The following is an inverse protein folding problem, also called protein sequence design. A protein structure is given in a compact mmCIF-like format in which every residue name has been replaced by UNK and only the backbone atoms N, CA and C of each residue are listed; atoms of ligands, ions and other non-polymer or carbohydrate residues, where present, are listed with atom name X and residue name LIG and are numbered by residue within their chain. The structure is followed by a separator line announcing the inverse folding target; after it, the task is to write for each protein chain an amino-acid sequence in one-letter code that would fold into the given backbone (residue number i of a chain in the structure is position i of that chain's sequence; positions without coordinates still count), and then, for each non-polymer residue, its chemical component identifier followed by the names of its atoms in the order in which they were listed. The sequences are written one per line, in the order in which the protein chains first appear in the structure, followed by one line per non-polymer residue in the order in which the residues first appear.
data_IF_495249056588
#
_entry.id   IF_495249056588
#
_cell.length_a   1.000
_cell.length_b   1.000
_cell.length_c   1.000
_cell.angle_alpha   90.00
_cell.angle_beta   90.00
_cell.angle_gamma   90.00
#
_symmetry.space_group_name_H-M   'P 1'
#
loop_
_entity.id
_entity.type
_entity.pdbx_description
1 polymer ?
#
# COMPACT_ATOMS: atom_id res chain seq x y z
N UNK A 1 31.29 7.45 7.47
CA UNK A 1 30.31 7.75 6.20
C UNK A 1 30.74 7.97 5.04
N UNK A 2 30.38 6.23 4.45
CA UNK A 2 30.10 6.05 2.64
C UNK A 2 29.65 6.72 1.99
N UNK A 3 30.38 7.35 1.50
CA UNK A 3 30.00 8.70 0.09
C UNK A 3 29.55 7.69 -1.05
N UNK A 4 28.49 8.14 -1.37
CA UNK A 4 27.57 7.30 -2.33
C UNK A 4 28.32 7.13 -3.82
N UNK A 5 27.98 6.13 -4.59
CA UNK A 5 28.95 6.67 -5.63
C UNK A 5 27.95 7.15 -6.33
N UNK A 6 28.24 8.08 -7.94
CA UNK A 6 27.38 8.76 -8.82
C UNK A 6 26.61 7.85 -9.08
N UNK A 7 26.51 7.16 -9.09
CA UNK A 7 25.16 5.89 -9.73
C UNK A 7 24.53 5.82 -9.15
N UNK A 8 24.56 5.73 -7.52
CA UNK A 8 22.82 5.48 -7.05
C UNK A 8 22.23 6.37 -6.26
N UNK A 9 22.40 7.70 -7.13
CA UNK A 9 21.76 9.28 -6.84
C UNK A 9 21.02 8.93 -8.25
N UNK A 10 21.65 8.69 -9.44
CA UNK A 10 20.94 8.38 -10.47
C UNK A 10 19.90 7.73 -10.48
N UNK A 11 20.12 6.53 -9.74
CA UNK A 11 18.93 5.51 -9.77
C UNK A 11 17.62 5.88 -9.03
N UNK A 12 18.13 6.61 -7.64
CA UNK A 12 16.96 7.16 -7.15
C UNK A 12 16.23 8.49 -7.60
N UNK A 13 17.00 9.14 -8.64
CA UNK A 13 16.51 10.35 -9.47
C UNK A 13 15.27 9.51 -10.39
N UNK A 14 15.76 7.82 -11.21
CA UNK A 14 15.17 8.12 -12.25
C UNK A 14 13.81 7.21 -11.43
N UNK A 15 14.44 6.05 -10.33
CA UNK A 15 13.05 5.64 -9.28
C UNK A 15 11.50 6.48 -9.19
N UNK A 16 11.99 7.71 -8.66
CA UNK A 16 11.17 8.70 -8.46
C UNK A 16 10.98 9.31 -9.56
N UNK A 17 10.74 9.80 -10.54
CA UNK A 17 10.13 10.06 -12.32
C UNK A 17 9.47 8.83 -12.40
N UNK A 18 9.93 7.51 -12.06
CA UNK A 18 8.92 6.51 -12.77
C UNK A 18 7.85 6.61 -11.65
N UNK A 19 8.18 6.37 -10.35
CA UNK A 19 6.59 6.60 -9.25
C UNK A 19 5.83 7.88 -9.87
N UNK A 20 6.75 8.86 -10.36
CA UNK A 20 5.67 10.14 -10.21
C UNK A 20 5.05 9.66 -11.73
N UNK A 21 5.45 9.10 -12.67
CA UNK A 21 5.25 8.78 -14.51
C UNK A 21 3.72 8.01 -14.06
N UNK A 22 4.36 6.82 -13.29
CA UNK A 22 3.10 5.66 -12.38
C UNK A 22 1.87 6.15 -11.74
N UNK A 23 2.02 7.16 -10.91
CA UNK A 23 1.02 7.95 -10.04
C UNK A 23 0.11 8.95 -10.97
N UNK A 24 1.11 9.69 -12.09
CA UNK A 24 -0.13 10.01 -13.29
C UNK A 24 -1.33 9.60 -13.82
N UNK A 25 -0.82 8.06 -13.87
CA UNK A 25 -2.06 7.43 -14.70
C UNK A 25 -2.60 6.48 -13.59
N UNK A 26 -2.32 6.34 -12.11
CA UNK A 26 -2.91 5.94 -10.98
C UNK A 26 -2.36 6.72 -9.64
N UNK A 27 -3.09 7.18 -8.69
CA UNK A 27 -2.39 7.49 -7.38
C UNK A 27 -2.04 6.48 -6.54
N UNK A 28 -1.97 5.29 -6.63
CA UNK A 28 -1.35 4.31 -5.60
C UNK A 28 -0.12 4.24 -5.69
N UNK A 29 0.59 4.10 -6.99
CA UNK A 29 2.51 4.20 -6.61
C UNK A 29 2.68 4.58 -5.82
N UNK A 30 2.19 6.00 -5.84
CA UNK A 30 2.90 7.58 -4.67
C UNK A 30 3.10 6.94 -3.30
N UNK A 31 2.52 5.97 -2.80
CA UNK A 31 3.19 5.26 -1.62
C UNK A 31 4.40 4.22 -1.76
N UNK A 32 4.91 3.68 -3.29
CA UNK A 32 6.12 3.31 -2.94
C UNK A 32 7.39 4.27 -2.66
N UNK A 33 7.41 5.36 -2.55
CA UNK A 33 8.04 6.68 -2.30
C UNK A 33 8.58 6.20 -0.77
N UNK A 34 7.76 5.81 0.07
CA UNK A 34 7.93 5.48 1.39
C UNK A 34 8.45 4.09 1.44
N UNK A 35 8.13 3.41 1.01
CA UNK A 35 9.43 2.02 0.62
C UNK A 35 10.64 1.71 0.44
N UNK A 36 10.68 2.85 -0.68
CA UNK A 36 11.91 2.58 -1.96
C UNK A 36 13.18 3.75 -0.50
N UNK A 37 12.17 4.69 0.34
CA UNK A 37 12.62 5.39 1.08
C UNK A 37 13.55 5.04 2.21
N UNK A 38 12.44 4.01 2.93
CA UNK A 38 12.86 3.58 4.25
C UNK A 38 14.27 2.26 4.25
N UNK A 39 13.87 1.85 3.14
CA UNK A 39 14.77 0.58 2.66
C UNK A 39 16.11 1.36 2.27
N UNK A 40 16.49 2.21 2.43
CA UNK A 40 17.97 3.10 2.61
C UNK A 40 18.18 4.04 3.66
N UNK A 41 18.91 2.94 5.11
CA UNK A 41 19.19 3.48 6.43
C UNK A 41 19.54 4.62 6.34
N UNK A 42 20.92 5.00 5.90
CA UNK A 42 21.96 5.66 5.68
C UNK A 42 21.62 7.24 5.44
N UNK A 43 20.85 7.22 4.61
CA UNK A 43 20.50 8.27 3.33
C UNK A 43 18.51 8.88 3.56
N UNK A 44 18.40 8.25 4.16
CA UNK A 44 16.88 8.29 4.11
C UNK A 44 16.44 9.59 4.11
N UNK A 45 16.97 10.79 4.50
CA UNK A 45 16.40 12.24 4.07
C UNK A 45 16.68 12.68 2.91
N UNK A 46 18.24 11.84 2.24
CA UNK A 46 18.91 12.34 0.51
C UNK A 46 17.97 11.69 0.09
N UNK A 47 17.76 10.07 0.04
CA UNK A 47 16.49 9.26 -0.26
C UNK A 47 15.39 9.64 -1.09
N UNK A 48 14.99 10.22 0.36
CA UNK A 48 13.49 11.32 0.73
C UNK A 48 13.02 12.28 -0.63
N UNK A 49 13.89 13.13 -0.50
CA UNK A 49 14.28 14.23 -1.28
C UNK A 49 14.55 14.04 -2.83
N UNK A 50 15.43 13.10 -3.04
CA UNK A 50 15.69 12.42 -4.56
C UNK A 50 14.63 11.56 -4.97
N UNK A 51 14.10 11.01 -4.24
CA UNK A 51 13.08 9.97 -5.09
C UNK A 51 11.48 11.12 -4.92
N UNK A 52 11.25 11.74 -3.77
CA UNK A 52 9.88 12.14 -3.53
C UNK A 52 10.34 13.74 -4.08
N UNK A 53 11.64 14.13 -4.38
CA UNK A 53 11.91 15.34 -5.57
C UNK A 53 11.47 15.08 -6.61
N UNK A 54 12.14 13.86 -7.30
CA UNK A 54 12.00 13.71 -8.43
C UNK A 54 10.44 13.22 -9.16
N UNK A 55 9.58 12.39 -8.68
CA UNK A 55 8.16 11.97 -8.59
C UNK A 55 7.46 13.06 -8.49
N UNK A 56 7.70 14.18 -7.34
CA UNK A 56 7.01 15.46 -7.46
C UNK A 56 7.09 16.49 -8.56
N UNK A 57 8.38 16.38 -8.81
CA UNK A 57 8.92 17.21 -10.48
C UNK A 57 8.17 16.73 -11.57
N UNK A 58 7.78 15.31 -11.48
CA UNK A 58 7.30 14.68 -12.82
C UNK A 58 6.00 14.78 -12.86
N UNK A 59 5.24 14.87 -11.76
CA UNK A 59 3.81 15.13 -11.41
C UNK A 59 3.35 16.66 -11.17
N UNK A 60 4.35 17.78 -11.05
CA UNK A 60 4.02 18.87 -11.21
C UNK A 60 4.45 19.63 -12.77
N UNK A 61 5.38 18.72 -13.43
CA UNK A 61 5.09 19.10 -14.84
C UNK A 61 4.31 18.56 -15.80
N UNK A 62 3.71 17.41 -15.35
CA UNK A 62 2.31 17.09 -16.06
C UNK A 62 0.93 17.49 -15.54
N UNK A 63 0.86 18.36 -14.76
CA UNK A 63 -0.22 18.70 -13.99
C UNK A 63 -0.28 20.53 -14.08
N UNK A 64 0.84 20.98 -14.31
CA UNK A 64 0.82 22.30 -14.23
C UNK A 64 0.10 23.17 -15.32
N UNK A 65 0.57 22.63 -16.91
CA UNK A 65 -0.46 22.76 -17.69
C UNK A 65 -1.75 23.34 -18.01
N UNK A 66 -2.55 22.03 -17.09
CA UNK A 66 -3.85 22.37 -16.91
C UNK A 66 -4.18 23.03 -15.56
N UNK A 67 -3.64 23.07 -14.49
CA UNK A 67 -3.51 24.15 -13.16
C UNK A 67 -3.88 25.41 -14.07
N UNK A 68 -2.19 25.51 -14.82
CA UNK A 68 -2.77 26.80 -15.67
C UNK A 68 -3.81 27.32 -16.21
N UNK A 69 -4.12 26.23 -16.74
CA UNK A 69 -5.09 26.40 -17.83
C UNK A 69 -7.27 26.88 -17.28
N UNK A 70 -7.02 25.60 -16.16
CA UNK A 70 -8.30 25.67 -15.16
C UNK A 70 -8.60 25.94 -14.08
N UNK A 71 -7.21 26.47 -13.09
CA UNK A 71 -7.06 26.45 -11.92
C UNK A 71 -7.34 25.30 -10.88
N UNK A 72 -7.97 25.48 -9.92
CA UNK A 72 -8.45 24.60 -8.75
C UNK A 72 -9.65 23.56 -9.13
N UNK A 73 -10.09 23.64 -10.53
CA UNK A 73 -10.93 23.30 -11.36
C UNK A 73 -10.59 21.85 -12.04
N UNK A 74 -8.78 21.73 -11.73
CA UNK A 74 -8.53 20.40 -12.21
C UNK A 74 -8.71 19.39 -11.48
N UNK A 75 -9.62 19.58 -9.73
CA UNK A 75 -9.77 18.25 -9.33
C UNK A 75 -10.90 17.79 -10.02
N UNK A 76 -11.65 18.60 -10.93
CA UNK A 76 -12.82 18.22 -11.06
C UNK A 76 -13.87 17.06 -10.64
N UNK A 77 -13.98 15.93 -11.26
CA UNK A 77 -14.73 15.22 -10.92
C UNK A 77 -14.49 14.37 -9.87
N UNK A 78 -13.61 13.99 -9.03
CA UNK A 78 -12.68 13.45 -7.88
C UNK A 78 -14.17 13.63 -6.74
N UNK A 79 -14.46 14.62 -6.48
CA UNK A 79 -15.55 14.09 -5.05
C UNK A 79 -16.86 13.80 -5.88
N UNK A 80 -17.51 13.70 -7.05
CA UNK A 80 -18.50 13.05 -7.87
C UNK A 80 -17.88 11.91 -7.78
N UNK A 81 -17.01 11.11 -8.39
CA UNK A 81 -16.09 9.51 -8.27
C UNK A 81 -16.02 8.92 -6.88
N UNK A 82 -16.26 10.23 -5.78
CA UNK A 82 -15.71 9.16 -4.44
C UNK A 82 -17.20 8.84 -4.15
N UNK A 83 -17.98 10.04 -4.44
CA UNK A 83 -19.45 9.64 -3.83
C UNK A 83 -19.98 8.07 -4.70
N UNK A 84 -20.14 8.24 -6.44
CA UNK A 84 -20.04 6.85 -7.11
C UNK A 84 -19.50 5.67 -6.38
N UNK A 85 -18.33 5.68 -6.02
CA UNK A 85 -17.70 4.65 -5.59
C UNK A 85 -18.23 4.29 -4.08
N UNK A 86 -18.81 5.18 -3.11
CA UNK A 86 -19.33 4.79 -2.11
C UNK A 86 -18.58 5.16 -0.94
N UNK A 87 -17.23 6.18 -1.53
CA UNK A 87 -16.46 6.35 0.04
C UNK A 87 -17.04 7.21 0.72
N UNK A 88 -17.77 7.37 0.77
CA UNK A 88 -19.27 8.41 1.46
C UNK A 88 -19.73 7.93 3.07
N UNK A 89 -18.97 6.34 3.14
CA UNK A 89 -19.12 5.52 4.57
C UNK A 89 -20.39 4.81 3.97
N UNK A 90 -21.18 5.09 3.11
CA UNK A 90 -22.17 4.07 2.24
C UNK A 90 -22.49 2.75 2.11
N UNK A 91 -20.87 2.07 1.38
CA UNK A 91 -21.03 1.25 0.88
C UNK A 91 -18.73 0.61 0.79
N UNK A 92 -18.07 1.78 0.59
CA UNK A 92 -16.59 1.05 0.66
C UNK A 92 -16.46 0.77 1.83
N UNK A 93 -14.91 0.60 1.89
CA UNK A 93 -14.05 0.49 3.31
C UNK A 93 -14.39 -0.71 3.77
N UNK A 94 -14.64 -1.95 2.96
CA UNK A 94 -14.92 -3.51 3.42
C UNK A 94 -14.51 -3.99 4.35
N UNK A 95 -13.12 -3.91 4.94
CA UNK A 95 -12.72 -4.30 6.09
C UNK A 95 -13.36 -3.86 7.20
N UNK A 96 -13.31 -2.19 7.12
CA UNK A 96 -14.13 -1.64 8.15
C UNK A 96 -15.52 -1.81 8.55
N UNK A 97 -16.56 -1.89 7.42
CA UNK A 97 -17.42 -2.23 7.31
C UNK A 97 -17.51 -3.84 8.33
N UNK A 98 -17.07 -4.85 7.34
CA UNK A 98 -16.93 -6.04 8.20
C UNK A 98 -16.88 -5.88 9.83
N UNK A 99 -15.75 -5.51 10.04
CA UNK A 99 -15.61 -4.79 11.58
C UNK A 99 -17.26 -4.09 12.41
N UNK A 100 -17.92 -3.81 11.66
CA UNK A 100 -18.87 -3.17 12.03
C UNK A 100 -18.92 -1.74 12.87
N UNK A 101 -17.68 -1.10 11.63
CA UNK A 101 -17.18 0.52 12.15
C UNK A 101 -18.48 1.16 11.61
N UNK A 102 -19.04 2.31 12.05
CA UNK A 102 -19.98 3.40 11.74
C UNK A 102 -19.27 3.87 10.32
N UNK A 103 -20.34 4.05 9.31
CA UNK A 103 -19.99 4.77 7.96
C UNK A 103 -19.07 5.72 8.08
N UNK A 104 -19.36 6.65 9.16
CA UNK A 104 -19.10 7.46 8.60
C UNK A 104 -17.44 8.25 9.68
N UNK A 105 -17.21 6.75 10.35
CA UNK A 105 -16.10 6.27 11.06
C UNK A 105 -15.30 5.61 9.87
N UNK A 106 -15.31 4.30 9.09
CA UNK A 106 -15.21 3.86 8.00
C UNK A 106 -13.86 4.37 7.27
N UNK A 107 -14.19 5.45 6.85
CA UNK A 107 -13.24 6.28 6.02
C UNK A 107 -11.79 6.40 7.04
N UNK A 108 -11.91 7.09 7.90
CA UNK A 108 -10.84 7.79 9.16
C UNK A 108 -10.59 6.43 9.20
N UNK A 109 -11.14 5.39 9.95
CA UNK A 109 -10.30 4.11 10.11
C UNK A 109 -9.38 3.51 9.39
N UNK A 110 -9.54 3.76 7.82
CA UNK A 110 -9.04 3.26 6.74
C UNK A 110 -8.38 3.95 6.69
N UNK A 111 -7.94 5.32 7.11
CA UNK A 111 -6.83 6.33 6.26
C UNK A 111 -5.87 5.89 7.52
N UNK A 112 -6.37 5.61 8.50
CA UNK A 112 -5.42 5.63 9.93
C UNK A 112 -4.39 4.17 9.75
N UNK A 113 -5.06 3.15 9.43
CA UNK A 113 -4.78 2.24 8.81
C UNK A 113 -3.63 1.60 7.98
N UNK A 114 -3.76 2.64 6.70
CA UNK A 114 -2.73 2.98 5.79
C UNK A 114 -1.73 3.77 6.72
N UNK A 115 -1.81 5.13 7.55
CA UNK A 115 -0.69 5.26 8.04
C UNK A 115 0.13 5.07 8.95
N UNK A 116 -0.57 3.98 9.91
CA UNK A 116 -0.35 3.24 10.49
C UNK A 116 0.83 2.27 9.74
N UNK A 117 0.60 1.36 8.53
CA UNK A 117 1.21 0.72 7.88
C UNK A 117 2.50 1.71 7.35
N UNK A 118 2.30 2.72 6.66
CA UNK A 118 3.29 3.53 6.24
C UNK A 118 4.28 3.82 7.47
N UNK A 119 3.89 4.39 8.73
CA UNK A 119 4.41 4.36 9.85
C UNK A 119 5.41 2.93 10.35
N UNK A 120 4.72 1.90 10.17
CA UNK A 120 5.46 0.84 10.24
C UNK A 120 6.48 -0.23 9.11
N UNK A 121 6.20 0.53 7.94
CA UNK A 121 7.37 0.57 7.08
C UNK A 121 8.47 1.53 7.17
N UNK A 122 8.24 3.37 7.83
CA UNK A 122 9.05 3.73 7.84
C UNK A 122 10.21 3.28 9.09
N UNK A 123 9.22 3.12 10.30
CA UNK A 123 10.02 2.60 11.37
C UNK A 123 11.32 1.20 11.30
N UNK A 124 10.29 0.05 10.92
CA UNK A 124 10.90 -0.93 10.67
C UNK A 124 11.99 -1.37 9.50
N UNK A 125 12.03 -0.73 8.78
CA UNK A 125 12.37 -0.74 7.22
C UNK A 125 12.76 -2.17 6.86
N UNK A 126 11.72 -2.62 6.52
CA UNK A 126 11.61 -3.61 5.53
C UNK A 126 12.32 -3.64 4.20
N UNK A 127 12.74 -4.49 3.48
CA UNK A 127 13.48 -4.48 1.79
C UNK A 127 12.41 -3.80 1.30
N UNK A 128 12.80 -3.06 0.47
CA UNK A 128 12.09 -2.59 -0.63
C UNK A 128 10.98 -3.11 -1.27
N UNK A 129 10.95 -4.25 -1.52
CA UNK A 129 9.88 -5.20 -2.06
C UNK A 129 8.83 -5.38 -0.73
N UNK A 130 8.79 -5.78 0.40
CA UNK A 130 8.72 -6.33 1.30
C UNK A 130 7.84 -4.75 1.98
N UNK A 131 8.32 -3.74 2.22
CA UNK A 131 7.83 -2.48 2.35
C UNK A 131 6.25 -2.35 1.45
N UNK A 132 6.88 -2.14 -0.29
CA UNK A 132 5.91 -1.69 -0.96
C UNK A 132 4.61 -2.95 -1.06
N UNK A 133 5.04 -4.23 -1.05
CA UNK A 133 3.34 -5.32 -0.66
C UNK A 133 3.01 -4.94 1.13
N UNK A 134 3.27 -4.78 1.47
CA UNK A 134 2.88 -4.32 2.74
C UNK A 134 1.82 -2.77 2.56
N UNK A 135 2.33 -1.89 1.66
CA UNK A 135 1.72 -0.74 1.65
C UNK A 135 0.65 -0.96 0.57
N UNK A 136 0.86 -1.44 -0.38
CA UNK A 136 -0.15 -1.84 -1.65
C UNK A 136 -1.30 -2.47 -1.01
N UNK A 137 -0.65 -3.78 -0.01
CA UNK A 137 -1.80 -4.51 0.57
C UNK A 137 -2.75 -3.97 1.56
N UNK A 138 -2.32 -3.33 2.06
CA UNK A 138 -3.27 -2.48 3.23
C UNK A 138 -3.80 -1.31 2.38
N UNK A 139 -3.19 -0.53 1.11
CA UNK A 139 -4.26 0.41 0.24
C UNK A 139 -5.07 -0.75 0.37
N UNK A 140 -5.22 -1.70 -0.61
CA UNK A 140 -6.42 -2.44 -1.19
C UNK A 140 -7.18 -3.02 -0.07
N UNK A 141 -6.69 -3.21 1.84
CA UNK A 141 -7.64 -3.53 2.27
C UNK A 141 -8.40 -2.08 2.98
N UNK A 142 -7.77 -1.36 3.18
CA UNK A 142 -8.65 -0.17 3.14
C UNK A 142 -9.42 0.36 2.59
N UNK A 143 -9.13 0.52 1.75
CA UNK A 143 -9.71 1.65 0.15
C UNK A 143 -10.98 0.56 -0.27
N UNK A 144 -10.60 -0.91 -0.56
CA UNK A 144 -11.06 -1.99 -1.29
C UNK A 144 -12.07 -1.83 -2.46
N UNK A 145 -11.42 -1.35 -3.20
CA UNK A 145 -11.82 -0.70 -5.17
C UNK A 145 -12.69 -1.79 -5.17
N UNK A 146 -13.67 -1.49 -6.04
CA UNK A 146 -14.30 -2.56 -7.00
C UNK A 146 -13.97 -3.09 -7.52
N UNK A 147 -12.38 -3.02 -8.63
CA UNK A 147 -12.10 -3.07 -9.51
C UNK A 147 -11.02 -4.33 -9.54
N UNK A 148 -10.86 -5.82 -9.37
CA UNK A 148 -9.87 -6.37 -8.96
C UNK A 148 -8.17 -6.17 -9.50
N UNK A 149 -8.44 -5.70 -10.85
CA UNK A 149 -7.48 -5.19 -11.39
C UNK A 149 -6.17 -4.49 -10.37
N UNK A 150 -6.44 -3.79 -9.75
CA UNK A 150 -5.96 -2.66 -8.93
C UNK A 150 -4.64 -3.88 -7.83
N UNK A 151 -5.11 -4.84 -7.74
CA UNK A 151 -4.17 -5.34 -6.97
C UNK A 151 -2.97 -6.51 -8.05
N UNK A 152 -2.85 -5.73 -9.23
CA UNK A 152 -1.54 -6.35 -10.06
C UNK A 152 -0.07 -5.84 -9.18
N UNK A 153 -0.23 -4.23 -9.21
CA UNK A 153 0.79 -3.66 -8.17
C UNK A 153 1.49 -4.59 -7.16
N UNK A 154 0.52 -4.86 -6.13
CA UNK A 154 0.46 -6.26 -5.13
C UNK A 154 1.07 -6.89 -5.14
N UNK A 155 0.34 -8.04 -6.84
CA UNK A 155 0.65 -9.43 -6.85
C UNK A 155 2.58 -9.42 -7.23
N UNK A 156 2.44 -8.13 -7.96
CA UNK A 156 4.05 -7.52 -8.66
C UNK A 156 5.20 -7.90 -7.51
N UNK A 157 4.56 -7.00 -6.55
CA UNK A 157 5.81 -6.78 -4.95
C UNK A 157 5.52 -7.58 -4.00
N UNK A 158 4.50 -8.81 -4.21
CA UNK A 158 4.50 -9.81 -3.60
C UNK A 158 5.25 -11.11 -3.61
N UNK A 159 5.42 -11.11 -5.06
CA UNK A 159 6.32 -12.00 -5.92
C UNK A 159 7.66 -11.94 -5.37
N UNK A 160 8.33 -10.48 -5.86
CA UNK A 160 9.48 -9.78 -5.60
C UNK A 160 9.71 -10.10 -4.06
N UNK A 161 9.21 -9.87 -2.95
CA UNK A 161 8.89 -10.12 -1.25
C UNK A 161 9.24 -11.72 -1.12
N UNK A 162 8.58 -12.35 -1.69
CA UNK A 162 8.48 -13.83 -1.95
C UNK A 162 7.74 -14.10 -0.65
N UNK A 163 6.64 -12.89 -0.74
CA UNK A 163 5.36 -13.32 0.46
C UNK A 163 3.84 -13.65 -0.22
N UNK A 164 3.80 -14.89 -0.20
CA UNK A 164 2.44 -15.73 -1.12
C UNK A 164 1.34 -15.03 -0.60
N UNK A 165 1.27 -14.65 1.07
CA UNK A 165 0.32 -14.39 1.95
C UNK A 165 -0.51 -13.22 1.49
N UNK A 166 0.20 -12.45 0.69
CA UNK A 166 -0.85 -11.34 0.20
C UNK A 166 -1.74 -11.90 -0.89
N UNK A 167 -1.53 -13.01 -1.90
CA UNK A 167 -2.34 -13.69 -2.91
C UNK A 167 -4.13 -13.62 -2.08
N UNK A 168 -4.27 -13.64 -1.09
CA UNK A 168 -5.56 -13.63 -0.57
C UNK A 168 -6.17 -12.03 -0.53
N UNK A 169 -5.55 -10.91 -0.54
CA UNK A 169 -5.71 -10.20 -0.81
C UNK A 169 -6.24 -9.61 -2.40
N UNK A 170 -5.33 -10.20 -3.34
CA UNK A 170 -5.52 -10.09 -4.44
C UNK A 170 -7.01 -10.81 -4.98
N UNK A 171 -7.15 -11.72 -4.64
CA UNK A 171 -8.13 -12.83 -5.12
C UNK A 171 -9.82 -12.05 -4.47
N UNK A 172 -9.43 -11.35 -3.37
CA UNK A 172 -10.68 -11.01 -2.38
C UNK A 172 -11.04 -9.80 -3.33
N UNK A 173 -10.78 -9.11 -4.13
CA UNK A 173 -11.58 -8.13 -5.05
C UNK A 173 -12.51 -8.60 -6.26
N UNK A 174 -12.39 -9.89 -6.60
CA UNK A 174 -13.28 -10.96 -7.14
C UNK A 174 -14.31 -11.18 -7.07
N UNK A 175 -14.45 -11.62 -6.18
CA UNK A 175 -16.16 -11.93 -5.70
C UNK A 175 -17.12 -10.57 -5.63
N UNK A 176 -16.56 -9.75 -4.99
CA UNK A 176 -17.63 -8.60 -4.59
C UNK A 176 -17.62 -7.81 -5.99
N UNK A 177 -16.70 -7.46 -7.15
CA UNK A 177 -16.56 -7.58 -8.52
C UNK A 177 -17.86 -8.05 -9.47
N UNK A 178 -17.48 -9.68 -8.84
CA UNK A 178 -18.98 -10.19 -9.83
C UNK A 178 -20.35 -10.15 -9.30
N UNK A 179 -20.05 -9.80 -7.54
CA UNK A 179 -21.39 -9.92 -7.41
C UNK A 179 -22.06 -8.50 -7.71
N UNK A 180 -21.42 -7.12 -7.88
CA UNK A 180 -21.60 -6.15 -8.61
C UNK A 180 -22.30 -6.22 -9.88
N UNK A 181 -21.57 -7.22 -10.72
CA UNK A 181 -22.38 -7.54 -12.38
C UNK A 181 -23.04 -8.28 -12.25
N UNK A 182 -23.43 -9.79 -11.22
CA UNK A 182 -24.29 -11.26 -11.77
C UNK A 182 -25.55 -10.46 -10.98
N UNK A 183 -25.27 -10.06 -9.86
CA UNK A 183 -26.64 -10.13 -8.86
C UNK A 183 -27.31 -8.62 -8.43
N UNK A 184 -28.47 -8.71 -8.51
CA UNK A 184 -29.36 -7.50 -8.46
C UNK A 184 -30.54 -7.57 -7.53
N UNK A 185 -30.58 -6.81 -6.30
CA UNK A 185 -29.74 -6.35 -5.56
C UNK A 185 -28.39 -6.78 -5.27
N UNK A 186 -27.27 -6.47 -5.42
CA UNK A 186 -25.92 -7.00 -4.81
C UNK A 186 -25.41 -6.90 -3.41
N UNK A 187 -25.45 -8.28 -2.83
CA UNK A 187 -25.17 -7.81 -1.15
C UNK A 187 -23.50 -7.60 -0.84
N UNK A 188 -23.31 -6.23 -0.80
CA UNK A 188 -22.11 -5.38 -0.25
C UNK A 188 -21.29 -6.60 0.94
N UNK A 189 -21.98 -7.95 1.98
CA UNK A 189 -21.54 -8.34 3.06
C UNK A 189 -20.74 -9.29 2.12
N UNK A 190 -20.64 -9.75 0.68
CA UNK A 190 -20.18 -10.97 -0.04
C UNK A 190 -18.31 -10.11 -0.12
N UNK A 191 -18.54 -8.78 -0.15
CA UNK A 191 -17.22 -7.99 -0.66
C UNK A 191 -16.71 -7.55 0.91
N UNK A 192 -17.09 -7.39 2.08
CA UNK A 192 -17.31 -7.77 3.35
C UNK A 192 -16.53 -8.75 4.07
N UNK A 193 -17.14 -10.01 3.82
CA UNK A 193 -16.39 -11.56 3.79
C UNK A 193 -14.87 -11.55 3.64
N UNK A 194 -15.04 -11.53 2.02
CA UNK A 194 -13.92 -11.78 1.14
C UNK A 194 -12.99 -10.71 1.65
N UNK A 195 -12.71 -9.33 1.58
CA UNK A 195 -11.86 -8.23 2.10
C UNK A 195 -11.50 -8.98 3.70
N UNK A 196 -12.63 -9.10 4.86
CA UNK A 196 -12.38 -9.53 6.11
C UNK A 196 -11.81 -10.72 6.22
N UNK A 197 -12.00 -11.79 5.62
CA UNK A 197 -11.20 -13.18 5.46
C UNK A 197 -9.80 -12.60 4.55
N UNK A 198 -9.47 -11.63 3.91
CA UNK A 198 -7.93 -11.87 3.59
C UNK A 198 -7.34 -11.38 4.43
N UNK A 199 -7.93 -10.02 5.39
CA UNK A 199 -7.18 -9.31 6.46
C UNK A 199 -7.01 -10.01 7.51
N UNK A 200 -7.79 -11.22 7.72
CA UNK A 200 -7.14 -12.03 8.68
C UNK A 200 -5.79 -13.32 8.33
N UNK A 201 -6.03 -13.61 6.70
CA UNK A 201 -5.47 -14.46 6.00
C UNK A 201 -3.83 -13.73 6.07
N UNK A 202 -3.55 -12.55 5.79
CA UNK A 202 -2.24 -11.74 5.74
C UNK A 202 -1.59 -11.73 7.09
N UNK A 203 -2.91 -11.33 8.35
CA UNK A 203 -2.16 -11.49 9.98
C UNK A 203 -1.50 -12.69 10.51
N UNK A 204 -2.56 -13.44 9.98
CA UNK A 204 -2.03 -14.98 10.80
C UNK A 204 -0.83 -15.65 10.85
N UNK A 205 -0.24 -15.71 9.65
CA UNK A 205 1.19 -15.81 9.79
C UNK A 205 2.34 -14.41 10.39
N UNK A 206 1.74 -13.47 10.47
CA UNK A 206 2.67 -12.69 11.15
C UNK A 206 2.40 -12.96 12.92
N UNK A 207 1.52 -13.43 13.26
CA UNK A 207 1.01 -14.36 14.14
C UNK A 207 1.56 -15.11 14.66
N UNK A 208 1.26 -16.33 13.67
CA UNK A 208 1.99 -17.49 13.96
C UNK A 208 3.63 -17.30 13.95
N UNK A 209 4.42 -16.93 13.38
CA UNK A 209 5.58 -16.68 13.53
C UNK A 209 5.85 -15.98 14.90
N UNK A 210 5.32 -14.92 15.34
CA UNK A 210 5.25 -14.09 16.19
C UNK A 210 5.36 -15.16 18.09
N UNK A 211 4.36 -15.76 17.66
CA UNK A 211 4.05 -17.04 18.75
C UNK A 211 5.25 -17.81 18.69
N UNK A 212 5.81 -18.79 17.39
CA UNK A 212 6.73 -19.26 17.44
C UNK A 212 7.87 -18.84 17.80
N UNK A 213 8.65 -17.51 18.35
CA UNK A 213 9.67 -17.21 18.83
C UNK A 213 9.39 -17.17 20.56
N UNK A 214 8.60 -18.27 21.37
CA UNK A 214 9.21 -18.60 22.94
C UNK A 214 10.08 -19.47 22.63
N UNK A 215 11.29 -19.36 23.12
CA UNK A 215 12.53 -20.53 23.29
C UNK A 215 13.35 -20.99 22.28
N UNK A 216 14.47 -19.65 21.56
CA UNK A 216 15.66 -20.15 21.26
C UNK A 216 16.88 -19.39 21.95
N UNK A 217 16.65 -19.55 23.67
CA UNK A 217 17.76 -19.55 25.03
C UNK A 217 18.65 -20.29 24.48
N UNK A 218 19.95 -19.81 24.35
CA UNK A 218 21.23 -20.70 24.49
C UNK A 218 21.71 -22.19 24.24
N UNK A 219 22.27 -22.44 22.75
CA UNK A 219 23.06 -23.36 23.05
C UNK A 219 24.59 -22.60 23.47
N UNK A 220 25.00 -22.63 24.45
CA UNK A 220 26.09 -21.69 24.78
C UNK A 220 27.55 -23.14 24.18
N UNK A 221 28.51 -22.51 23.64
CA UNK A 221 29.43 -23.43 23.33
C UNK A 221 30.05 -24.11 24.55
N UNK A 222 30.66 -24.69 24.82
CA UNK A 222 31.09 -25.75 26.45
C UNK A 222 32.73 -24.85 26.20
N UNK A 223 33.37 -24.65 27.32
CA UNK A 223 34.41 -23.66 27.35
C UNK A 223 36.16 -24.59 26.56
N UNK A 224 35.59 -25.43 26.45
CA UNK A 224 36.74 -26.30 26.28
C UNK A 224 37.09 -26.89 24.41
N UNK A 225 37.38 -26.48 23.76
CA UNK A 225 37.83 -26.64 21.93
C UNK A 225 38.21 -25.39 21.32
N UNK A 226 38.80 -23.97 21.52
CA UNK A 226 39.89 -23.51 20.36
C UNK A 226 41.30 -23.96 21.24
#
# INVERSE_FOLDING_TARGET
MVASGPGEGRRELAAGALIGLATLVKLYPALLIVALAAASPDRRRRSTLRIGGAAGAVAVAGYLPHVVRVGTKVVGFLPGYLREEHYDGTGRYLVAGALRIPGDLAGVVSVLALVAAAAWVWIRRPSAPTGAAVLMGMLLLAASPVQPWYAVTLLAFATLAVEPAWAVVVAAGYPYFFAVILLHPHPVGIGQAAYGLAAVGVSLPLLLRRFREPGRSMRRCPPNGC
#
